data_IF_247458587360
#
_entry.id   IF_247458587360
#
_cell.length_a   1.000
_cell.length_b   1.000
_cell.length_c   1.000
_cell.angle_alpha   90.00
_cell.angle_beta   90.00
_cell.angle_gamma   90.00
#
_symmetry.space_group_name_H-M   'P 1'
#
loop_
_entity.id
_entity.type
_entity.pdbx_description
1 polymer ?
2 polymer ?
3 non-polymer ?
4 non-polymer ?
5 non-polymer ?
6 non-polymer ?
7 non-polymer ?
8 non-polymer ?
9 water ?
#
# COMPACT_ATOMS: atom_id res chain seq x y z
N UNK A 3 18.87 -7.30 -19.61
CA UNK A 3 19.69 -6.79 -18.50
C UNK A 3 19.21 -5.40 -18.09
N UNK A 4 20.06 -4.38 -18.33
CA UNK A 4 19.67 -2.99 -18.10
C UNK A 4 19.26 -2.30 -19.41
N UNK A 5 18.96 -3.08 -20.45
CA UNK A 5 18.40 -2.52 -21.67
C UNK A 5 16.93 -2.13 -21.51
N UNK A 6 16.55 -1.02 -22.16
CA UNK A 6 15.19 -0.52 -22.18
C UNK A 6 14.44 -1.05 -23.40
N UNK A 7 14.08 -2.35 -23.40
CA UNK A 7 13.26 -2.96 -24.46
C UNK A 7 11.77 -2.70 -24.23
N UNK A 8 10.95 -2.71 -25.28
CA UNK A 8 9.51 -2.50 -25.19
C UNK A 8 8.78 -3.84 -25.32
N UNK A 9 8.11 -4.29 -24.23
CA UNK A 9 7.54 -5.63 -24.23
C UNK A 9 6.02 -5.52 -24.34
N UNK A 10 5.45 -4.34 -24.07
CA UNK A 10 4.04 -4.08 -24.34
C UNK A 10 3.87 -3.77 -25.83
N UNK A 11 2.86 -4.39 -26.43
CA UNK A 11 2.53 -4.13 -27.83
C UNK A 11 1.93 -2.74 -27.93
N UNK A 12 1.36 -2.24 -26.83
CA UNK A 12 0.93 -0.85 -26.78
C UNK A 12 0.77 -0.40 -25.34
N UNK A 13 0.94 0.91 -25.13
CA UNK A 13 1.00 1.45 -23.79
C UNK A 13 -0.43 1.76 -23.32
N UNK A 14 -1.22 0.70 -23.19
CA UNK A 14 -2.60 0.80 -22.77
C UNK A 14 -2.93 -0.35 -21.83
N UNK A 15 -4.11 -0.24 -21.22
CA UNK A 15 -4.66 -1.28 -20.39
C UNK A 15 -4.75 -2.55 -21.19
N UNK A 16 -5.17 -2.39 -22.46
CA UNK A 16 -5.37 -3.53 -23.35
C UNK A 16 -4.01 -4.21 -23.59
N UNK A 17 -2.95 -3.42 -23.78
CA UNK A 17 -1.61 -3.94 -23.92
C UNK A 17 -1.13 -4.68 -22.68
N UNK A 18 -1.43 -4.10 -21.50
CA UNK A 18 -1.03 -4.75 -20.25
C UNK A 18 -1.73 -6.09 -20.14
N UNK A 19 -3.02 -6.13 -20.46
CA UNK A 19 -3.78 -7.37 -20.35
C UNK A 19 -3.19 -8.47 -21.25
N UNK A 20 -2.87 -8.12 -22.50
CA UNK A 20 -2.30 -9.10 -23.43
C UNK A 20 -0.96 -9.61 -22.89
N UNK A 21 -0.12 -8.67 -22.46
CA UNK A 21 1.12 -9.06 -21.79
C UNK A 21 0.85 -10.00 -20.62
N UNK A 22 -0.09 -9.63 -19.74
CA UNK A 22 -0.32 -10.48 -18.58
C UNK A 22 -0.68 -11.91 -18.99
N UNK A 23 -1.27 -12.10 -20.17
CA UNK A 23 -1.61 -13.46 -20.57
C UNK A 23 -0.64 -14.06 -21.59
N UNK A 24 0.53 -13.45 -21.74
CA UNK A 24 1.64 -14.02 -22.48
C UNK A 24 2.46 -14.91 -21.55
N UNK A 25 3.35 -15.72 -22.09
CA UNK A 25 4.14 -16.61 -21.27
C UNK A 25 5.15 -15.81 -20.44
N UNK A 26 5.52 -14.63 -20.93
CA UNK A 26 6.54 -13.80 -20.29
C UNK A 26 6.11 -13.26 -18.92
N UNK A 27 4.79 -13.24 -18.62
CA UNK A 27 4.31 -12.62 -17.39
C UNK A 27 3.97 -13.67 -16.35
N UNK A 28 4.92 -14.03 -15.49
CA UNK A 28 4.65 -15.05 -14.48
C UNK A 28 4.61 -14.50 -13.05
N UNK A 29 5.30 -13.37 -12.82
CA UNK A 29 5.52 -12.85 -11.48
C UNK A 29 5.14 -11.37 -11.42
N UNK A 30 4.06 -11.08 -10.69
CA UNK A 30 3.56 -9.72 -10.57
C UNK A 30 3.80 -9.23 -9.15
N UNK A 31 4.37 -8.01 -9.08
CA UNK A 31 4.48 -7.29 -7.83
C UNK A 31 3.48 -6.14 -7.81
N UNK A 32 2.72 -6.05 -6.75
CA UNK A 32 1.82 -4.94 -6.55
C UNK A 32 2.47 -4.03 -5.52
N UNK A 33 2.39 -2.73 -5.76
CA UNK A 33 2.76 -1.70 -4.83
C UNK A 33 1.52 -0.84 -4.59
N UNK A 34 1.10 -0.68 -3.35
CA UNK A 34 -0.20 -0.10 -3.14
C UNK A 34 -0.11 0.88 -2.00
N UNK A 35 -1.05 1.79 -2.01
CA UNK A 35 -1.16 2.75 -0.93
C UNK A 35 -2.62 3.10 -0.63
N UNK A 36 -2.78 4.24 0.03
CA UNK A 36 -4.00 4.60 0.75
C UNK A 36 -5.20 4.74 -0.18
N UNK A 37 -4.90 4.97 -1.45
CA UNK A 37 -5.89 5.05 -2.50
C UNK A 37 -6.71 3.76 -2.65
N UNK A 38 -6.14 2.59 -2.33
CA UNK A 38 -6.92 1.38 -2.51
C UNK A 38 -7.92 1.16 -1.37
N UNK A 39 -7.86 1.97 -0.31
CA UNK A 39 -8.69 1.77 0.86
C UNK A 39 -9.60 2.97 1.10
N UNK A 40 -9.54 4.04 0.28
CA UNK A 40 -10.49 5.12 0.41
C UNK A 40 -11.94 4.64 0.17
N UNK A 41 -12.16 3.68 -0.74
CA UNK A 41 -13.53 3.27 -1.02
C UNK A 41 -14.01 2.32 0.07
N UNK A 42 -13.11 1.92 0.99
CA UNK A 42 -13.44 1.11 2.15
C UNK A 42 -13.67 1.96 3.38
N UNK A 43 -13.60 3.30 3.22
CA UNK A 43 -13.98 4.26 4.27
C UNK A 43 -12.76 4.81 5.03
N UNK A 44 -11.53 4.54 4.56
CA UNK A 44 -10.36 5.05 5.25
C UNK A 44 -9.74 6.13 4.37
N UNK A 45 -9.66 7.39 4.88
CA UNK A 45 -9.08 8.47 4.12
C UNK A 45 -7.58 8.29 3.82
N UNK A 46 -7.17 8.85 2.68
CA UNK A 46 -5.77 9.02 2.38
C UNK A 46 -5.34 10.32 3.09
N UNK A 47 -4.10 10.74 2.84
CA UNK A 47 -3.60 12.01 3.34
C UNK A 47 -3.84 13.14 2.34
N UNK A 48 -3.59 12.86 1.06
CA UNK A 48 -3.38 13.88 0.05
C UNK A 48 -4.64 14.32 -0.68
N UNK A 49 -5.73 13.54 -0.65
CA UNK A 49 -6.86 13.92 -1.47
C UNK A 49 -7.40 15.26 -0.98
N UNK A 50 -7.63 16.23 -1.89
CA UNK A 50 -8.24 17.47 -1.46
C UNK A 50 -9.63 17.20 -0.88
N UNK A 51 -9.93 17.85 0.24
CA UNK A 51 -11.23 17.69 0.88
C UNK A 51 -11.23 16.48 1.82
N UNK A 52 -11.23 15.27 1.25
CA UNK A 52 -11.45 14.08 2.09
C UNK A 52 -10.16 13.55 2.72
N UNK A 53 -8.99 14.07 2.31
CA UNK A 53 -7.72 13.63 2.85
C UNK A 53 -7.50 14.14 4.27
N UNK A 54 -6.67 13.42 5.03
CA UNK A 54 -6.53 13.70 6.46
C UNK A 54 -5.89 15.06 6.73
N UNK A 55 -4.93 15.46 5.88
CA UNK A 55 -4.15 16.68 6.06
C UNK A 55 -5.09 17.88 6.16
N UNK A 56 -6.18 17.84 5.37
CA UNK A 56 -7.20 18.88 5.34
C UNK A 56 -8.06 18.87 6.60
N UNK A 57 -8.07 17.77 7.34
CA UNK A 57 -9.14 17.51 8.30
C UNK A 57 -8.57 17.32 9.70
N UNK A 58 -7.39 17.88 10.00
CA UNK A 58 -6.72 17.62 11.28
C UNK A 58 -6.64 18.87 12.16
N UNK A 59 -7.40 19.92 11.80
CA UNK A 59 -7.34 21.22 12.47
C UNK A 59 -7.41 21.03 13.99
N UNK A 60 -8.46 20.36 14.48
CA UNK A 60 -8.82 20.31 15.89
C UNK A 60 -7.67 19.83 16.78
N UNK A 61 -6.81 18.94 16.29
CA UNK A 61 -5.76 18.32 17.10
C UNK A 61 -4.73 19.36 17.56
N UNK A 62 -4.83 20.62 17.09
CA UNK A 62 -3.97 21.68 17.59
C UNK A 62 -2.52 21.19 17.60
N UNK A 63 -2.05 20.69 16.46
CA UNK A 63 -0.67 20.25 16.34
C UNK A 63 0.03 21.20 15.38
N UNK A 64 1.37 21.36 15.46
CA UNK A 64 2.11 21.99 14.37
C UNK A 64 2.10 21.14 13.10
N UNK A 65 1.49 21.66 12.03
CA UNK A 65 1.45 21.05 10.70
C UNK A 65 0.83 19.65 10.78
N UNK A 66 -0.08 19.32 9.84
CA UNK A 66 -0.86 18.09 9.92
C UNK A 66 -0.03 16.80 9.96
N UNK A 67 1.28 16.87 9.70
CA UNK A 67 2.08 15.67 9.53
C UNK A 67 2.51 15.07 10.88
N UNK A 68 2.59 15.90 11.94
CA UNK A 68 3.21 15.51 13.20
C UNK A 68 2.49 14.32 13.88
N UNK A 69 1.17 14.21 13.73
CA UNK A 69 0.43 13.19 14.47
C UNK A 69 0.88 11.79 14.07
N UNK A 70 1.67 11.64 12.97
CA UNK A 70 2.15 10.34 12.53
C UNK A 70 3.66 10.26 12.51
N UNK A 71 4.33 11.19 13.22
CA UNK A 71 5.77 11.26 13.40
C UNK A 71 6.10 10.64 14.76
N UNK A 72 7.20 9.88 14.81
CA UNK A 72 7.55 9.09 15.97
C UNK A 72 7.95 10.02 17.13
N UNK A 73 8.60 11.16 16.86
CA UNK A 73 9.06 11.99 17.98
C UNK A 73 7.86 12.62 18.72
N UNK A 74 6.87 13.10 17.96
CA UNK A 74 5.63 13.63 18.52
C UNK A 74 4.84 12.54 19.26
N UNK A 75 4.87 11.31 18.73
CA UNK A 75 4.18 10.19 19.39
C UNK A 75 4.82 9.87 20.73
N UNK A 76 6.16 9.84 20.74
CA UNK A 76 6.94 9.71 21.96
C UNK A 76 6.57 10.79 22.99
N UNK A 77 6.57 12.06 22.59
CA UNK A 77 6.18 13.16 23.46
C UNK A 77 4.77 12.96 24.02
N UNK A 78 3.76 12.76 23.15
CA UNK A 78 2.41 12.46 23.62
C UNK A 78 1.65 11.59 22.64
N UNK A 79 1.36 10.34 23.05
CA UNK A 79 0.63 9.40 22.21
C UNK A 79 -0.88 9.64 22.13
N UNK A 80 -1.40 10.57 22.92
CA UNK A 80 -2.85 10.65 23.11
C UNK A 80 -3.54 11.16 21.84
N UNK A 81 -3.03 12.20 21.16
CA UNK A 81 -3.62 12.64 19.90
C UNK A 81 -3.75 11.53 18.86
N UNK A 82 -2.65 10.77 18.68
CA UNK A 82 -2.70 9.65 17.75
C UNK A 82 -3.84 8.71 18.13
N UNK A 83 -3.93 8.24 19.38
CA UNK A 83 -4.97 7.29 19.75
C UNK A 83 -6.37 7.88 19.57
N UNK A 84 -6.49 9.19 19.80
CA UNK A 84 -7.77 9.87 19.63
C UNK A 84 -8.22 9.78 18.18
N UNK A 85 -7.29 10.09 17.25
CA UNK A 85 -7.56 10.03 15.82
C UNK A 85 -7.82 8.59 15.37
N UNK A 86 -7.04 7.63 15.87
CA UNK A 86 -7.34 6.24 15.60
C UNK A 86 -8.79 5.95 15.97
N UNK A 87 -9.27 6.44 17.12
CA UNK A 87 -10.65 6.18 17.47
C UNK A 87 -11.57 6.75 16.39
N UNK A 88 -11.28 7.96 15.92
CA UNK A 88 -12.13 8.64 14.95
C UNK A 88 -12.21 7.83 13.65
N UNK A 89 -11.07 7.27 13.22
CA UNK A 89 -10.92 6.65 11.93
C UNK A 89 -11.26 5.16 11.91
N UNK A 90 -11.35 4.51 13.08
CA UNK A 90 -11.42 3.06 13.13
C UNK A 90 -12.75 2.62 12.50
N UNK A 91 -12.75 1.88 11.38
CA UNK A 91 -14.00 1.42 10.79
C UNK A 91 -14.82 0.48 11.69
N UNK A 92 -16.14 0.65 11.64
CA UNK A 92 -17.06 -0.31 12.24
C UNK A 92 -16.95 -1.69 11.60
N UNK A 93 -16.71 -1.69 10.27
CA UNK A 93 -16.60 -2.94 9.51
C UNK A 93 -15.42 -2.88 8.55
N UNK A 94 -14.61 -3.95 8.53
CA UNK A 94 -13.46 -4.03 7.65
C UNK A 94 -13.87 -4.75 6.38
N UNK A 95 -14.12 -3.99 5.32
CA UNK A 95 -14.49 -4.60 4.05
C UNK A 95 -13.53 -4.20 2.95
N UNK A 96 -12.69 -5.15 2.50
CA UNK A 96 -11.76 -4.90 1.42
C UNK A 96 -12.48 -4.50 0.12
N UNK A 97 -11.74 -3.84 -0.77
CA UNK A 97 -12.34 -3.28 -1.96
C UNK A 97 -12.13 -4.24 -3.11
N UNK A 98 -12.76 -3.91 -4.24
CA UNK A 98 -12.53 -4.63 -5.50
C UNK A 98 -11.03 -4.79 -5.78
N UNK A 99 -10.31 -3.69 -5.59
CA UNK A 99 -8.88 -3.65 -5.82
C UNK A 99 -8.13 -4.63 -4.92
N UNK A 100 -8.55 -4.74 -3.65
CA UNK A 100 -8.01 -5.77 -2.75
C UNK A 100 -8.27 -7.18 -3.29
N UNK A 101 -9.49 -7.44 -3.79
CA UNK A 101 -9.88 -8.77 -4.27
C UNK A 101 -9.26 -9.06 -5.62
N UNK A 102 -8.92 -8.00 -6.36
CA UNK A 102 -8.14 -8.17 -7.59
C UNK A 102 -6.78 -8.79 -7.26
N UNK A 103 -6.12 -8.31 -6.22
CA UNK A 103 -4.88 -8.89 -5.74
C UNK A 103 -5.10 -10.33 -5.25
N UNK A 104 -6.20 -10.59 -4.54
CA UNK A 104 -6.55 -11.97 -4.18
C UNK A 104 -6.67 -12.83 -5.43
N UNK A 105 -7.25 -12.29 -6.51
CA UNK A 105 -7.30 -13.05 -7.75
C UNK A 105 -5.88 -13.38 -8.26
N UNK A 106 -4.96 -12.41 -8.24
CA UNK A 106 -3.57 -12.64 -8.67
C UNK A 106 -2.94 -13.77 -7.85
N UNK A 107 -3.17 -13.79 -6.53
CA UNK A 107 -2.67 -14.85 -5.66
C UNK A 107 -3.23 -16.22 -6.05
N UNK A 108 -4.54 -16.27 -6.31
CA UNK A 108 -5.20 -17.54 -6.57
C UNK A 108 -4.80 -18.02 -7.96
N UNK A 109 -4.36 -17.10 -8.85
CA UNK A 109 -3.96 -17.47 -10.19
C UNK A 109 -2.46 -17.83 -10.26
N UNK A 110 -1.75 -17.74 -9.15
CA UNK A 110 -0.31 -17.98 -9.09
C UNK A 110 0.52 -16.89 -9.76
N UNK A 111 -0.01 -15.66 -9.83
CA UNK A 111 0.66 -14.54 -10.49
C UNK A 111 1.31 -13.58 -9.52
N UNK A 112 0.90 -13.62 -8.26
CA UNK A 112 1.37 -12.69 -7.23
C UNK A 112 2.69 -13.14 -6.62
N UNK A 113 3.78 -12.43 -6.90
CA UNK A 113 5.03 -12.62 -6.16
C UNK A 113 4.95 -11.92 -4.82
N UNK A 114 4.45 -10.68 -4.79
CA UNK A 114 4.37 -9.99 -3.53
C UNK A 114 3.46 -8.79 -3.74
N UNK A 115 2.72 -8.51 -2.69
CA UNK A 115 2.12 -7.20 -2.52
C UNK A 115 2.92 -6.42 -1.47
N UNK A 116 3.49 -5.30 -1.88
CA UNK A 116 4.11 -4.35 -0.97
C UNK A 116 3.07 -3.25 -0.73
N UNK A 117 2.65 -3.11 0.54
CA UNK A 117 1.62 -2.13 0.84
C UNK A 117 2.18 -1.07 1.79
N UNK A 118 1.71 0.16 1.65
CA UNK A 118 2.01 1.18 2.64
C UNK A 118 0.89 1.30 3.66
N UNK A 119 -0.18 0.53 3.46
CA UNK A 119 -1.33 0.65 4.33
C UNK A 119 -1.13 -0.17 5.59
N UNK A 120 -1.82 0.28 6.64
CA UNK A 120 -1.75 -0.32 7.98
C UNK A 120 -3.10 -0.90 8.42
N UNK A 121 -4.08 -0.99 7.48
CA UNK A 121 -5.49 -1.18 7.81
C UNK A 121 -5.90 -2.65 7.82
N UNK A 122 -4.98 -3.55 7.40
CA UNK A 122 -5.11 -4.99 7.43
C UNK A 122 -6.05 -5.51 6.33
N UNK A 123 -6.51 -4.64 5.42
CA UNK A 123 -7.51 -5.10 4.43
C UNK A 123 -6.94 -6.14 3.45
N UNK A 124 -5.63 -6.11 3.17
CA UNK A 124 -5.02 -7.15 2.35
C UNK A 124 -5.22 -8.53 3.00
N UNK A 125 -5.03 -8.62 4.32
CA UNK A 125 -5.14 -9.89 5.03
C UNK A 125 -6.57 -10.42 4.97
N UNK A 126 -7.50 -9.48 5.18
CA UNK A 126 -8.91 -9.77 5.18
C UNK A 126 -9.37 -10.25 3.81
N UNK A 127 -8.73 -9.73 2.72
CA UNK A 127 -9.06 -10.15 1.36
C UNK A 127 -8.43 -11.51 1.08
N UNK A 128 -7.54 -11.96 1.96
CA UNK A 128 -6.94 -13.27 1.86
C UNK A 128 -5.51 -13.31 1.36
N UNK A 129 -4.78 -12.17 1.29
CA UNK A 129 -3.33 -12.24 1.16
C UNK A 129 -2.69 -12.71 2.48
N UNK A 130 -1.79 -13.67 2.39
CA UNK A 130 -1.15 -14.21 3.57
C UNK A 130 0.13 -13.44 3.86
N UNK A 131 0.62 -13.58 5.10
CA UNK A 131 1.84 -12.90 5.50
C UNK A 131 2.93 -13.12 4.46
N UNK A 132 3.05 -14.37 3.99
CA UNK A 132 4.05 -14.72 3.01
C UNK A 132 4.00 -13.73 1.84
N UNK A 133 2.77 -13.46 1.38
CA UNK A 133 2.48 -12.75 0.14
C UNK A 133 2.73 -11.25 0.30
N UNK A 134 2.92 -10.80 1.52
CA UNK A 134 2.74 -9.40 1.82
C UNK A 134 3.99 -8.81 2.44
N UNK A 135 4.38 -7.61 1.97
CA UNK A 135 5.29 -6.78 2.73
C UNK A 135 4.50 -5.56 3.21
N UNK A 136 4.22 -5.54 4.51
CA UNK A 136 3.56 -4.42 5.14
C UNK A 136 4.65 -3.43 5.45
N UNK A 137 5.01 -2.64 4.44
CA UNK A 137 6.20 -1.83 4.52
C UNK A 137 6.11 -0.81 5.66
N UNK A 138 4.91 -0.38 6.02
CA UNK A 138 4.76 0.59 7.10
C UNK A 138 4.13 -0.08 8.32
N UNK A 139 4.30 -1.41 8.44
CA UNK A 139 3.70 -2.21 9.49
C UNK A 139 2.18 -2.28 9.40
N UNK A 140 1.52 -2.37 10.57
CA UNK A 140 0.15 -2.82 10.66
C UNK A 140 -0.38 -2.60 12.08
N UNK A 141 -1.72 -2.36 12.11
CA UNK A 141 -2.57 -2.44 13.27
C UNK A 141 -2.94 -3.86 13.71
N UNK A 142 -2.56 -4.85 12.91
CA UNK A 142 -2.96 -6.23 13.16
C UNK A 142 -2.47 -6.68 14.53
N UNK A 143 -1.19 -6.48 14.79
CA UNK A 143 -0.64 -6.75 16.10
C UNK A 143 -0.13 -5.43 16.69
N UNK A 144 0.05 -5.48 18.02
CA UNK A 144 0.65 -4.40 18.79
C UNK A 144 1.67 -4.97 19.78
N UNK A 145 2.60 -4.10 20.21
CA UNK A 145 3.61 -4.53 21.17
C UNK A 145 3.86 -3.45 22.21
N UNK A 146 3.94 -3.89 23.47
CA UNK A 146 4.57 -3.12 24.51
C UNK A 146 5.90 -2.55 24.01
N UNK A 147 6.11 -1.26 24.24
CA UNK A 147 7.31 -0.60 23.73
C UNK A 147 8.55 -0.88 24.59
N UNK A 148 8.39 -1.59 25.71
CA UNK A 148 9.50 -1.82 26.62
C UNK A 148 10.44 -2.89 26.08
N UNK A 149 11.70 -2.51 25.80
CA UNK A 149 12.67 -3.40 25.18
C UNK A 149 12.74 -4.76 25.91
N UNK A 150 12.67 -4.73 27.25
CA UNK A 150 12.78 -5.96 28.04
C UNK A 150 11.44 -6.70 28.16
N UNK A 151 10.34 -6.17 27.59
CA UNK A 151 9.03 -6.82 27.69
C UNK A 151 8.55 -7.24 26.29
N UNK A 152 8.10 -6.25 25.50
CA UNK A 152 7.74 -6.45 24.11
C UNK A 152 6.56 -7.41 23.97
N UNK A 153 5.72 -7.54 24.99
CA UNK A 153 4.52 -8.38 24.94
C UNK A 153 3.68 -7.97 23.73
N UNK A 154 3.12 -8.99 23.05
CA UNK A 154 2.28 -8.82 21.89
C UNK A 154 0.79 -8.81 22.27
N UNK A 155 0.02 -7.87 21.72
CA UNK A 155 -1.41 -7.75 21.92
C UNK A 155 -2.10 -7.83 20.57
N UNK A 156 -3.28 -8.48 20.46
CA UNK A 156 -4.03 -8.54 19.21
C UNK A 156 -4.87 -7.28 19.00
N UNK A 157 -5.36 -7.11 17.78
CA UNK A 157 -6.15 -5.95 17.41
C UNK A 157 -7.43 -5.82 18.24
N UNK A 158 -8.03 -6.93 18.67
CA UNK A 158 -9.25 -6.81 19.47
C UNK A 158 -8.93 -6.13 20.81
N UNK A 159 -7.75 -6.42 21.35
CA UNK A 159 -7.32 -5.78 22.59
C UNK A 159 -7.12 -4.29 22.35
N UNK A 160 -6.34 -3.95 21.32
CA UNK A 160 -6.01 -2.57 20.99
C UNK A 160 -7.28 -1.78 20.66
N UNK A 161 -8.18 -2.37 19.87
CA UNK A 161 -9.43 -1.73 19.56
C UNK A 161 -10.20 -1.36 20.83
N UNK A 162 -10.35 -2.32 21.73
CA UNK A 162 -11.02 -2.07 23.00
C UNK A 162 -10.39 -0.85 23.69
N UNK A 163 -9.04 -0.80 23.75
CA UNK A 163 -8.39 0.33 24.41
C UNK A 163 -8.74 1.62 23.69
N UNK A 164 -8.70 1.59 22.36
CA UNK A 164 -8.89 2.80 21.57
C UNK A 164 -10.33 3.30 21.71
N UNK A 165 -11.31 2.40 21.76
CA UNK A 165 -12.68 2.83 21.90
C UNK A 165 -13.02 3.22 23.34
N UNK A 166 -12.33 2.62 24.31
CA UNK A 166 -12.56 2.96 25.71
C UNK A 166 -11.91 4.30 26.03
N UNK A 167 -11.10 4.80 25.07
CA UNK A 167 -10.38 6.05 25.22
C UNK A 167 -9.34 5.95 26.34
N UNK A 168 -8.89 4.71 26.63
CA UNK A 168 -7.83 4.46 27.59
C UNK A 168 -6.52 4.27 26.84
N UNK A 169 -5.51 5.10 27.11
CA UNK A 169 -4.19 4.93 26.50
C UNK A 169 -3.72 3.51 26.79
N UNK A 170 -3.43 2.68 25.75
CA UNK A 170 -3.12 1.28 25.98
C UNK A 170 -1.86 1.05 26.80
N UNK A 171 -1.99 0.32 27.90
CA UNK A 171 -0.85 0.00 28.74
C UNK A 171 -0.68 -1.50 28.82
N UNK A 172 0.57 -1.90 28.95
CA UNK A 172 0.94 -3.30 29.00
C UNK A 172 0.47 -3.87 30.34
N UNK A 173 -0.10 -5.08 30.26
CA UNK A 173 -0.63 -5.77 31.43
C UNK A 173 0.53 -6.32 32.28
N UNK A 174 1.68 -6.58 31.66
CA UNK A 174 2.82 -7.14 32.38
C UNK A 174 3.66 -6.06 33.04
N UNK A 175 3.84 -4.89 32.40
CA UNK A 175 4.79 -3.92 32.92
C UNK A 175 4.28 -2.47 32.90
N UNK A 176 3.11 -2.21 32.29
CA UNK A 176 2.43 -0.91 32.35
C UNK A 176 3.06 0.15 31.46
N UNK A 177 4.00 -0.26 30.58
CA UNK A 177 4.51 0.63 29.54
C UNK A 177 3.44 0.83 28.47
N UNK A 178 3.70 1.79 27.57
CA UNK A 178 2.77 2.00 26.47
C UNK A 178 2.75 0.77 25.56
N UNK A 179 1.56 0.47 25.00
CA UNK A 179 1.43 -0.57 23.99
C UNK A 179 1.16 0.15 22.67
N UNK A 180 2.00 -0.14 21.66
CA UNK A 180 1.97 0.60 20.41
C UNK A 180 1.65 -0.35 19.25
N UNK A 181 0.66 0.02 18.40
CA UNK A 181 0.43 -0.66 17.14
C UNK A 181 1.70 -0.79 16.34
N UNK A 182 1.83 -1.93 15.64
CA UNK A 182 3.05 -2.31 14.96
C UNK A 182 3.23 -1.48 13.69
N UNK A 183 2.89 -0.20 13.73
CA UNK A 183 3.00 0.61 12.54
C UNK A 183 4.37 1.30 12.55
N UNK A 184 4.82 1.69 11.36
CA UNK A 184 6.03 2.46 11.23
C UNK A 184 5.58 3.90 11.14
N UNK A 185 5.85 4.66 12.19
CA UNK A 185 5.66 6.11 12.15
C UNK A 185 6.74 6.74 11.29
N UNK A 186 6.46 7.94 10.80
CA UNK A 186 7.45 8.77 10.16
C UNK A 186 8.59 9.02 11.15
N UNK A 187 9.82 8.83 10.66
CA UNK A 187 11.00 8.91 11.49
C UNK A 187 11.52 7.53 11.84
N UNK A 188 10.72 6.47 11.63
CA UNK A 188 11.13 5.15 12.07
C UNK A 188 11.73 4.37 10.89
N UNK A 189 12.50 3.35 11.23
CA UNK A 189 13.07 2.47 10.24
C UNK A 189 12.00 1.49 9.80
N UNK A 190 12.00 1.21 8.50
CA UNK A 190 11.13 0.19 7.97
C UNK A 190 11.58 -1.17 8.45
N UNK A 191 10.68 -2.16 8.44
CA UNK A 191 11.04 -3.48 8.88
C UNK A 191 12.09 -4.14 7.99
N UNK A 192 12.93 -4.99 8.60
CA UNK A 192 14.00 -5.66 7.90
C UNK A 192 13.47 -6.47 6.71
N UNK A 193 12.30 -7.10 6.92
CA UNK A 193 11.61 -7.85 5.89
C UNK A 193 11.52 -7.06 4.58
N UNK A 194 11.16 -5.78 4.69
CA UNK A 194 11.01 -4.91 3.54
C UNK A 194 12.26 -4.97 2.67
N UNK A 195 13.44 -4.88 3.32
CA UNK A 195 14.71 -4.77 2.59
C UNK A 195 15.07 -6.10 1.95
N UNK A 196 14.91 -7.21 2.67
CA UNK A 196 15.30 -8.51 2.11
C UNK A 196 14.32 -8.99 1.04
N UNK A 197 13.02 -8.69 1.18
CA UNK A 197 12.13 -9.06 0.10
C UNK A 197 12.48 -8.23 -1.14
N UNK A 198 12.76 -6.96 -0.93
CA UNK A 198 13.08 -6.07 -2.04
C UNK A 198 14.34 -6.54 -2.80
N UNK A 199 15.40 -6.95 -2.10
CA UNK A 199 16.61 -7.46 -2.72
C UNK A 199 16.32 -8.65 -3.63
N UNK A 200 15.38 -9.50 -3.26
CA UNK A 200 15.20 -10.73 -4.00
C UNK A 200 14.10 -10.58 -5.07
N UNK A 201 12.94 -10.04 -4.68
CA UNK A 201 11.77 -9.98 -5.53
C UNK A 201 12.01 -9.21 -6.84
N UNK A 202 12.74 -8.08 -6.76
CA UNK A 202 12.94 -7.23 -7.92
C UNK A 202 13.96 -7.79 -8.93
N UNK A 203 14.61 -8.93 -8.60
CA UNK A 203 15.45 -9.64 -9.57
C UNK A 203 14.63 -10.24 -10.68
N UNK A 204 13.39 -10.68 -10.42
CA UNK A 204 12.68 -11.48 -11.40
C UNK A 204 11.18 -11.16 -11.42
N UNK A 205 10.86 -9.89 -11.51
CA UNK A 205 9.49 -9.43 -11.63
C UNK A 205 9.21 -9.09 -13.09
N UNK A 206 8.02 -9.50 -13.57
CA UNK A 206 7.62 -9.30 -14.94
C UNK A 206 6.61 -8.17 -15.10
N UNK A 207 6.00 -7.72 -14.00
CA UNK A 207 5.05 -6.63 -14.08
C UNK A 207 4.96 -5.99 -12.72
N UNK A 208 4.97 -4.66 -12.73
CA UNK A 208 4.79 -3.85 -11.55
C UNK A 208 3.45 -3.16 -11.73
N UNK A 209 2.53 -3.45 -10.80
CA UNK A 209 1.19 -2.88 -10.73
C UNK A 209 1.15 -2.01 -9.49
N UNK A 210 0.91 -0.71 -9.74
CA UNK A 210 1.06 0.36 -8.77
C UNK A 210 -0.30 1.00 -8.62
N UNK A 211 -0.90 0.92 -7.45
CA UNK A 211 -2.30 1.32 -7.29
C UNK A 211 -2.47 2.19 -6.06
N UNK A 212 -3.15 3.35 -6.22
CA UNK A 212 -3.58 4.15 -5.07
C UNK A 212 -2.48 4.71 -4.15
N UNK A 213 -1.41 5.22 -4.74
CA UNK A 213 -0.32 5.82 -4.02
C UNK A 213 0.24 6.98 -4.85
N UNK A 214 0.64 8.03 -4.14
CA UNK A 214 1.30 9.20 -4.71
C UNK A 214 2.80 9.00 -4.94
N UNK A 215 3.38 7.88 -4.44
CA UNK A 215 4.80 7.60 -4.57
C UNK A 215 5.63 8.79 -4.09
N UNK A 216 5.29 9.28 -2.91
CA UNK A 216 5.96 10.42 -2.29
C UNK A 216 6.63 10.01 -0.99
N UNK A 217 6.22 8.87 -0.43
CA UNK A 217 6.81 8.41 0.81
C UNK A 217 7.97 7.48 0.49
N UNK A 218 9.10 7.79 1.09
CA UNK A 218 10.33 7.05 0.88
C UNK A 218 10.67 6.28 2.14
N UNK A 219 11.42 5.15 2.06
CA UNK A 219 11.94 4.63 0.79
C UNK A 219 10.98 3.79 -0.07
N UNK A 220 9.71 3.68 0.33
CA UNK A 220 8.74 2.90 -0.43
C UNK A 220 8.70 3.29 -1.89
N UNK A 221 8.69 4.59 -2.19
CA UNK A 221 8.49 5.06 -3.56
C UNK A 221 9.62 4.58 -4.46
N UNK A 222 10.80 4.38 -3.93
CA UNK A 222 11.94 4.05 -4.77
C UNK A 222 11.87 2.61 -5.24
N UNK A 223 10.88 1.87 -4.75
CA UNK A 223 10.66 0.52 -5.22
C UNK A 223 10.42 0.51 -6.73
N UNK A 224 9.81 1.55 -7.32
CA UNK A 224 9.56 1.51 -8.75
C UNK A 224 10.85 1.46 -9.56
N UNK A 225 11.96 1.99 -9.02
CA UNK A 225 13.23 2.02 -9.74
C UNK A 225 14.00 0.71 -9.60
N UNK A 226 13.56 -0.16 -8.69
CA UNK A 226 14.28 -1.40 -8.45
C UNK A 226 13.91 -2.48 -9.46
N UNK A 227 12.81 -2.31 -10.18
CA UNK A 227 12.48 -3.26 -11.24
C UNK A 227 13.50 -3.18 -12.36
N UNK A 228 13.76 -4.28 -13.10
CA UNK A 228 14.46 -4.17 -14.36
C UNK A 228 13.81 -3.18 -15.32
N UNK A 229 14.62 -2.65 -16.25
CA UNK A 229 14.22 -1.48 -16.99
C UNK A 229 13.17 -1.87 -18.03
N UNK A 230 13.09 -3.15 -18.36
CA UNK A 230 12.15 -3.64 -19.36
C UNK A 230 10.86 -4.21 -18.76
N UNK A 231 10.76 -4.21 -17.43
CA UNK A 231 9.56 -4.65 -16.74
C UNK A 231 8.49 -3.58 -16.91
N UNK A 232 7.35 -3.91 -17.55
CA UNK A 232 6.24 -2.97 -17.63
C UNK A 232 5.70 -2.55 -16.27
N UNK A 233 5.24 -1.30 -16.19
CA UNK A 233 4.69 -0.74 -14.97
C UNK A 233 3.37 -0.07 -15.31
N UNK A 234 2.31 -0.55 -14.67
CA UNK A 234 0.98 0.00 -14.76
C UNK A 234 0.62 0.72 -13.47
N UNK A 235 0.21 2.00 -13.60
CA UNK A 235 -0.30 2.79 -12.52
C UNK A 235 -1.81 2.85 -12.67
N UNK A 236 -2.53 2.45 -11.61
CA UNK A 236 -3.95 2.68 -11.51
C UNK A 236 -4.14 3.64 -10.36
N UNK A 237 -4.57 4.86 -10.69
CA UNK A 237 -4.57 5.91 -9.71
C UNK A 237 -5.42 7.05 -10.26
N UNK A 238 -5.87 7.92 -9.38
CA UNK A 238 -6.72 9.04 -9.79
C UNK A 238 -5.90 10.09 -10.53
N UNK A 239 -4.60 10.18 -10.22
CA UNK A 239 -3.69 11.13 -10.80
C UNK A 239 -2.40 10.41 -11.20
N UNK A 240 -1.69 10.95 -12.19
CA UNK A 240 -0.38 10.40 -12.48
C UNK A 240 0.52 10.61 -11.27
N UNK A 241 1.49 9.72 -11.10
CA UNK A 241 2.37 9.77 -9.96
C UNK A 241 3.66 9.09 -10.37
N UNK A 242 4.75 9.38 -9.67
CA UNK A 242 6.02 8.70 -9.84
C UNK A 242 6.90 9.23 -10.98
N UNK A 243 6.46 10.30 -11.65
CA UNK A 243 7.31 10.93 -12.64
C UNK A 243 8.55 11.50 -11.94
N UNK A 244 9.59 11.68 -12.71
CA UNK A 244 10.68 12.52 -12.23
C UNK A 244 10.30 14.01 -12.20
N UNK A 245 10.60 14.65 -11.08
CA UNK A 245 10.42 16.08 -10.99
C UNK A 245 11.44 16.74 -11.91
N UNK A 246 11.06 17.79 -12.69
CA UNK A 246 12.01 18.46 -13.58
C UNK A 246 13.16 19.15 -12.85
N UNK A 247 12.99 19.44 -11.56
CA UNK A 247 14.05 20.13 -10.83
C UNK A 247 14.96 19.10 -10.15
N UNK A 248 14.42 18.33 -9.21
CA UNK A 248 15.18 17.33 -8.47
C UNK A 248 15.84 16.36 -9.43
N UNK A 249 15.12 16.02 -10.49
CA UNK A 249 15.63 15.11 -11.51
C UNK A 249 16.86 15.62 -12.22
N UNK A 250 17.27 16.88 -11.96
CA UNK A 250 18.46 17.47 -12.56
C UNK A 250 19.70 17.25 -11.69
N UNK A 251 19.57 16.51 -10.58
CA UNK A 251 20.70 16.21 -9.71
C UNK A 251 20.87 14.69 -9.56
N UNK A 252 22.15 14.26 -9.51
CA UNK A 252 22.56 12.90 -9.87
C UNK A 252 21.95 11.86 -8.92
N UNK A 255 17.24 6.87 -10.26
CA UNK A 255 16.37 5.72 -10.60
C UNK A 255 15.45 6.04 -11.76
N UNK A 256 14.82 5.00 -12.31
CA UNK A 256 13.89 5.13 -13.41
C UNK A 256 12.51 5.57 -12.94
N UNK A 257 12.29 6.90 -12.91
CA UNK A 257 10.95 7.48 -12.73
C UNK A 257 9.96 6.98 -13.78
N UNK A 258 8.68 7.19 -13.52
CA UNK A 258 7.64 6.81 -14.45
C UNK A 258 7.69 7.77 -15.64
N UNK A 259 7.50 7.22 -16.83
CA UNK A 259 7.41 7.99 -18.05
C UNK A 259 6.31 7.40 -18.92
N UNK A 260 5.15 8.02 -18.78
CA UNK A 260 3.97 7.61 -19.48
C UNK A 260 3.85 8.32 -20.82
N UNK A 261 4.41 9.52 -20.93
CA UNK A 261 3.92 10.47 -21.92
C UNK A 261 5.03 11.07 -22.76
N UNK A 262 6.27 11.03 -22.28
CA UNK A 262 7.32 11.69 -23.03
C UNK A 262 7.52 10.91 -24.32
N UNK A 263 8.41 11.48 -25.13
CA UNK A 263 8.77 10.92 -26.41
C UNK A 263 9.45 9.56 -26.18
N UNK A 264 10.14 9.41 -25.03
CA UNK A 264 10.95 8.22 -24.77
C UNK A 264 10.15 7.08 -24.10
N UNK A 265 8.82 7.13 -24.06
CA UNK A 265 8.03 6.20 -23.23
C UNK A 265 8.00 4.82 -23.87
N UNK A 266 8.20 3.74 -23.09
CA UNK A 266 8.27 2.40 -23.68
C UNK A 266 7.64 1.29 -22.82
N UNK A 267 7.38 1.51 -21.51
CA UNK A 267 6.86 0.44 -20.66
C UNK A 267 5.90 0.90 -19.54
N UNK A 268 5.65 2.21 -19.38
CA UNK A 268 4.83 2.70 -18.29
C UNK A 268 3.47 3.11 -18.84
N UNK A 269 2.42 2.66 -18.13
CA UNK A 269 1.03 2.95 -18.45
C UNK A 269 0.30 3.48 -17.21
N UNK A 270 -0.46 4.55 -17.42
CA UNK A 270 -1.30 5.16 -16.40
C UNK A 270 -2.77 5.01 -16.79
N UNK A 271 -3.54 4.36 -15.91
CA UNK A 271 -4.98 4.36 -15.98
C UNK A 271 -5.54 5.22 -14.86
N UNK A 272 -6.08 6.39 -15.25
CA UNK A 272 -6.52 7.42 -14.31
C UNK A 272 -7.99 7.29 -13.97
N UNK A 273 -8.25 7.07 -12.68
CA UNK A 273 -9.59 6.92 -12.14
C UNK A 273 -9.57 6.16 -10.83
N UNK A 274 -10.74 5.64 -10.45
CA UNK A 274 -10.92 4.92 -9.20
C UNK A 274 -10.20 3.59 -9.36
N UNK A 275 -9.43 3.18 -8.36
CA UNK A 275 -8.76 1.89 -8.40
C UNK A 275 -9.72 0.74 -8.66
N UNK A 276 -10.88 0.84 -8.01
CA UNK A 276 -11.90 -0.18 -8.10
C UNK A 276 -12.36 -0.35 -9.55
N UNK A 277 -12.56 0.76 -10.29
CA UNK A 277 -12.92 0.74 -11.71
C UNK A 277 -11.80 0.24 -12.62
N UNK A 278 -10.57 0.70 -12.39
CA UNK A 278 -9.43 0.27 -13.19
C UNK A 278 -9.21 -1.22 -13.04
N UNK A 279 -9.26 -1.74 -11.80
CA UNK A 279 -9.09 -3.18 -11.59
C UNK A 279 -10.23 -3.95 -12.26
N UNK A 280 -11.45 -3.41 -12.16
CA UNK A 280 -12.59 -4.05 -12.78
C UNK A 280 -12.42 -4.14 -14.31
N UNK A 281 -11.92 -3.05 -14.91
CA UNK A 281 -11.64 -2.99 -16.33
C UNK A 281 -10.55 -4.01 -16.71
N UNK A 282 -9.49 -4.08 -15.91
CA UNK A 282 -8.39 -4.97 -16.20
C UNK A 282 -8.88 -6.42 -16.10
N UNK A 283 -9.61 -6.75 -15.04
CA UNK A 283 -10.19 -8.07 -14.85
C UNK A 283 -11.02 -8.46 -16.07
N UNK A 284 -11.77 -7.51 -16.58
CA UNK A 284 -12.63 -7.74 -17.74
C UNK A 284 -11.81 -8.16 -18.94
N UNK A 285 -10.74 -7.43 -19.26
CA UNK A 285 -9.85 -7.83 -20.36
C UNK A 285 -9.26 -9.22 -20.14
N UNK A 286 -8.98 -9.58 -18.88
CA UNK A 286 -8.33 -10.85 -18.58
C UNK A 286 -9.33 -11.99 -18.57
N UNK A 287 -10.62 -11.67 -18.69
CA UNK A 287 -11.67 -12.67 -18.60
C UNK A 287 -11.98 -13.06 -17.15
N UNK A 288 -11.62 -12.18 -16.18
CA UNK A 288 -11.77 -12.51 -14.79
C UNK A 288 -12.95 -11.77 -14.18
N UNK A 289 -13.70 -11.03 -14.99
CA UNK A 289 -14.68 -10.12 -14.44
C UNK A 289 -15.72 -10.83 -13.56
N UNK A 290 -16.33 -11.89 -14.07
CA UNK A 290 -17.36 -12.58 -13.29
C UNK A 290 -16.72 -13.20 -12.05
N UNK A 291 -15.52 -13.78 -12.18
CA UNK A 291 -14.86 -14.36 -11.03
C UNK A 291 -14.72 -13.28 -9.96
N UNK A 292 -14.32 -12.08 -10.40
CA UNK A 292 -14.05 -10.97 -9.48
C UNK A 292 -15.36 -10.50 -8.82
N UNK A 293 -16.41 -10.39 -9.61
CA UNK A 293 -17.71 -9.98 -9.11
C UNK A 293 -18.20 -11.01 -8.09
N UNK A 294 -18.04 -12.30 -8.37
CA UNK A 294 -18.55 -13.35 -7.49
C UNK A 294 -17.77 -13.40 -6.18
N UNK A 295 -16.46 -13.22 -6.24
CA UNK A 295 -15.63 -13.19 -5.05
C UNK A 295 -15.97 -12.05 -4.11
N UNK A 296 -16.01 -10.85 -4.69
CA UNK A 296 -16.30 -9.69 -3.87
C UNK A 296 -17.68 -9.84 -3.23
N UNK A 297 -18.72 -10.21 -4.02
CA UNK A 297 -20.07 -10.36 -3.48
C UNK A 297 -20.12 -11.42 -2.40
N UNK A 298 -19.43 -12.54 -2.60
CA UNK A 298 -19.50 -13.58 -1.60
C UNK A 298 -18.75 -13.14 -0.33
N UNK A 299 -17.55 -12.57 -0.48
CA UNK A 299 -16.77 -12.15 0.69
C UNK A 299 -17.49 -11.04 1.45
N UNK A 300 -18.05 -10.10 0.70
CA UNK A 300 -18.79 -9.02 1.34
C UNK A 300 -20.02 -9.57 2.08
N UNK A 301 -20.73 -10.49 1.45
CA UNK A 301 -21.88 -11.11 2.10
C UNK A 301 -21.46 -11.84 3.37
N UNK A 302 -20.32 -12.55 3.29
CA UNK A 302 -19.80 -13.24 4.47
C UNK A 302 -19.39 -12.27 5.59
N UNK A 303 -18.76 -11.16 5.24
CA UNK A 303 -18.49 -10.15 6.24
C UNK A 303 -19.81 -9.56 6.77
N UNK A 304 -20.75 -9.23 5.88
CA UNK A 304 -22.00 -8.63 6.32
C UNK A 304 -22.74 -9.48 7.34
N UNK A 305 -22.52 -10.80 7.31
CA UNK A 305 -23.22 -11.75 8.15
C UNK A 305 -22.45 -12.06 9.44
N UNK A 306 -21.28 -11.47 9.67
CA UNK A 306 -20.63 -11.49 10.97
C UNK A 306 -21.43 -10.54 11.90
N UNK B 1 17.35 3.16 5.37
CA UNK B 1 16.81 4.53 5.66
C UNK B 1 15.44 4.50 6.33
N UNK B 2 14.99 5.72 6.66
CA UNK B 2 13.86 5.97 7.55
C UNK B 2 12.62 6.39 6.78
N UNK B 3 11.44 5.96 7.25
CA UNK B 3 10.21 6.44 6.65
C UNK B 3 10.20 7.97 6.64
N UNK B 4 9.89 8.57 5.47
CA UNK B 4 9.99 10.02 5.30
C UNK B 4 9.28 10.46 4.01
N UNK B 5 8.81 11.72 3.98
CA UNK B 5 8.34 12.33 2.74
C UNK B 5 9.55 12.83 1.96
N UNK B 6 9.37 13.24 0.70
CA UNK B 6 10.50 13.59 -0.15
C UNK B 6 10.67 15.12 -0.20
X LIG C 1 -15.25 -1.86 0.42
X LIG C 1 -15.68 -1.40 1.70
X LIG C 1 -16.36 -1.89 -0.63
X LIG C 1 -16.22 -0.78 -1.51
X LIG C 1 -16.84 -0.97 -2.77
X LIG C 1 -16.04 -1.95 -3.62
X LIG C 1 -14.67 -1.67 -3.67
X LIG D 1 0.23 6.39 -20.43
X LIG D 1 -0.88 5.69 -20.04
X LIG D 1 1.33 5.45 -20.59
X LIG D 1 2.06 5.57 -21.73
X LIG E 1 -12.97 -2.58 -20.11
X LIG E 1 -12.08 -3.58 -19.73
X LIG E 1 -14.27 -2.71 -19.35
X LIG E 1 -14.77 -1.43 -18.98
X LIG E 1 -14.64 -1.15 -17.59
X LIG E 1 -15.55 -2.05 -16.79
X LIG E 1 -16.04 -1.37 -15.66
X LIG F 1 -6.94 10.01 23.20
X LIG F 1 -5.67 9.62 23.70
X LIG F 1 -8.10 9.31 23.81
X LIG F 1 -8.84 8.52 22.92
X LIG G 1 -6.07 -17.11 -17.40
X LIG G 1 -5.52 -15.85 -17.03
X LIG G 1 -6.88 -17.72 -16.32
X LIG G 1 -8.01 -16.93 -16.02
X LIG H 1 -7.85 6.04 -18.85
X LIG H 1 -6.73 6.72 -18.28
X LIG H 1 -9.13 6.28 -18.11
X LIG H 1 -9.04 7.36 -17.20
X LIG I 1 10.42 -9.31 -18.36
X LIG I 1 9.31 -10.18 -18.23
X LIG I 1 11.08 -8.94 -17.10
X LIG I 1 11.62 -7.63 -17.18
X LIG J 1 8.91 -15.15 -16.40
X LIG J 1 9.16 -14.83 -15.02
X LIG J 1 9.47 -14.20 -17.42
X LIG J 1 10.87 -13.98 -17.26
X LIG K 1 -1.45 9.58 -0.35
X LIG K 1 -0.10 10.26 -0.38
X LIG K 1 -2.58 10.19 0.45
X LIG K 1 -1.88 9.31 -1.86
X LIG K 1 -2.90 8.40 -2.20
X LIG K 1 -2.96 8.43 -3.70
X LIG K 1 -4.09 7.65 -4.14
X LIG K 1 -3.12 9.83 -4.32
X LIG K 1 -2.38 9.77 -5.53
X LIG K 1 -4.64 9.91 -4.49
X LIG K 1 -5.10 10.70 -5.56
X LIG K 1 -4.94 8.47 -4.91
X LIG K 1 -6.29 8.00 -4.65
X LIG K 1 -7.03 8.14 -3.51
X LIG K 1 -8.16 7.50 -3.54
X LIG K 1 -8.15 6.85 -4.76
X LIG K 1 -9.05 5.95 -5.38
X LIG K 1 -10.19 5.53 -4.82
X LIG K 1 -8.70 5.45 -6.59
X LIG K 1 -7.55 5.86 -7.13
X LIG K 1 -6.64 6.70 -6.67
X LIG K 1 -6.98 7.12 -5.44
X LIG K 1 -1.28 8.09 0.18
X LIG K 1 -0.06 7.10 0.02
X LIG K 1 0.69 7.48 -1.18
X LIG K 1 -0.69 5.79 0.33
X LIG K 1 0.94 7.44 1.26
X LIG K 1 0.45 8.13 2.46
X LIG K 1 1.15 7.69 3.70
X LIG K 1 0.24 7.71 4.83
X LIG K 1 1.76 6.27 3.70
X LIG K 1 2.95 6.25 4.49
X LIG K 1 0.69 5.41 4.38
X LIG K 1 1.30 4.52 5.32
X LIG K 1 -0.14 6.39 5.23
X LIG K 1 -1.62 6.20 5.15
X LIG K 1 -2.16 4.94 5.31
X LIG K 1 -3.54 4.75 5.29
X LIG K 1 -4.10 3.37 5.42
X LIG K 1 -3.42 2.45 5.93
X LIG K 1 -5.25 3.12 4.77
X LIG K 1 -4.38 5.83 5.14
X LIG K 1 -3.84 7.08 4.99
X LIG K 1 -2.47 7.26 5.00
X LIG L 1 17.42 -5.78 26.97
X LIG L 1 16.24 -6.03 27.68
X LIG L 1 17.19 -4.85 25.84
X LIG L 1 17.64 -5.43 24.64
X LIG M 1 11.07 12.70 13.10
X LIG M 1 11.35 12.77 11.72
X LIG M 1 9.62 12.74 13.40
X LIG M 1 9.29 12.20 14.67
X LIG N 1 17.45 -5.86 -11.37
X LIG N 1 16.81 -7.05 -10.93
X LIG N 1 17.05 -4.68 -10.50
X LIG N 1 16.82 -5.10 -9.16
X LIG N 1 18.05 -3.55 -10.54
X LIG N 1 17.53 -2.40 -11.20
X LIG O 1 5.27 -4.71 28.76
X LIG P 1 2.80 5.98 7.68
X LIG P 1 2.42 6.68 6.79
X LIG P 1 2.10 5.74 8.97
X LIG P 1 0.71 5.29 8.84
X LIG P 1 -0.28 6.18 9.58
X LIG P 1 -1.63 6.24 8.94
X LIG P 1 -2.78 5.75 9.81
X LIG P 1 -4.13 6.16 9.26
X LIG P 1 -5.29 5.23 9.62
X LIG P 1 -5.33 4.77 11.05
X LIG P 1 -6.70 4.25 11.48
X LIG P 1 -7.14 2.99 10.79
X LIG P 1 -7.28 1.82 11.72
X LIG P 1 -7.32 0.51 11.00
X LIG P 1 -7.15 -0.67 11.93
#
# INVERSE_FOLDING_TARGET
>A
SLGSQKERLLDELTLEGVARYMQSERCRRVICLVGAGISTSAGIPDFRSPSTGLYDNLEKYHLPYPEAIFEISYFKKHPEPFFALAKELYPGQFKPTICHYFMRLLKDKGLLLRCYTQNIDTLERIAGLEQEDLVEAHGTFYTSHCVSASCRHEYPLSWMKEKIFSEVTPKCEDCQSLVKPDIVFFGESLPARFFSCMQSDFLKVDLLLVMGTSLQVQPFASLISKAPLSTPRLLINKEKAGQSDPFLGMIMGLGGGMDFDSKKAYRDVAWLGECDQGCLALAELLGWKKELEDLVRREHASIDAQS
>B
PRKQLA
>C hetero
1 PEG C1 O1 C2 O2 C3 C4 O4
>D hetero
1 EDO C1 O1 C2 O2
>E hetero
1 PEG C1 O1 C2 O2 C3 C4 O4
>F hetero
1 EDO C1 O1 C2 O2
>G hetero
1 EDO C1 O1 C2 O2
>H hetero
1 EDO C1 O1 C2 O2
>I hetero
1 EDO C1 O1 C2 O2
>J hetero
1 EDO C1 O1 C2 O2
>K hetero
1 NAD PA O1A O2A O5B C5B C4B O4B C3B O3B C2B O2B C1B N9A C8A N7A C5A C6A N6A N1A C2A N3A C4A O3 PN O1N O2N O5D C5D C4D O4D C3D O3D C2D O2D C1D N1N C2N C3N C7N O7N N7N C4N C5N C6N
>L hetero
1 EDO C1 O1 C2 O2
>M hetero
1 EDO C1 O1 C2 O2
>N hetero
1 GOL C1 O1 C2 O2 C3 O3
>O hetero
1 ZN ZN
>P hetero
1 MYR C1 O1 C2 C3 C4 C5 C6 C7 C8 C9 C10 C11 C12 C13 C14
#
